data_IF_215644757636
#
_entry.id   IF_215644757636
#
_cell.length_a   1.000
_cell.length_b   1.000
_cell.length_c   1.000
_cell.angle_alpha   90.00
_cell.angle_beta   90.00
_cell.angle_gamma   90.00
#
_symmetry.space_group_name_H-M   'P 1'
#
loop_
_entity.id
_entity.type
_entity.pdbx_description
1 polymer ?
#
# COMPACT_ATOMS: atom_id res chain seq x y z
N UNK A 1 16.66 -5.11 29.33
CA UNK A 1 16.92 -5.03 31.26
C UNK A 1 15.96 -6.54 31.47
N UNK A 2 14.66 -6.14 32.53
CA UNK A 2 14.79 -7.96 32.93
C UNK A 2 14.58 -9.35 32.42
N UNK A 3 13.84 -9.14 30.74
CA UNK A 3 13.71 -10.28 30.08
C UNK A 3 15.02 -10.84 29.72
N UNK A 4 16.07 -9.75 29.39
CA UNK A 4 17.80 -10.61 29.06
C UNK A 4 18.99 -10.49 30.33
N UNK A 5 18.51 -10.40 31.39
CA UNK A 5 19.09 -9.76 32.60
C UNK A 5 20.52 -9.29 32.65
N UNK A 6 20.04 -8.49 31.67
CA UNK A 6 21.66 -7.12 31.18
C UNK A 6 20.91 -5.50 32.21
N UNK A 7 22.29 -4.83 32.47
CA UNK A 7 22.26 -3.14 32.72
C UNK A 7 21.19 -2.57 31.51
N UNK A 8 20.92 -1.33 31.95
CA UNK A 8 20.49 0.11 31.01
C UNK A 8 22.01 0.15 30.45
N UNK A 9 23.06 0.22 30.97
CA UNK A 9 24.21 0.81 30.34
C UNK A 9 24.40 -0.17 29.04
N UNK A 10 24.47 -1.38 29.36
CA UNK A 10 24.73 -2.31 28.17
C UNK A 10 23.98 -2.69 26.82
N UNK A 11 22.83 -1.32 26.83
CA UNK A 11 22.21 -1.28 25.59
C UNK A 11 22.73 0.30 24.73
N UNK A 12 23.16 -0.51 23.82
CA UNK A 12 23.08 0.71 22.75
C UNK A 12 22.03 1.56 22.33
N UNK A 13 21.43 0.73 22.09
CA UNK A 13 20.07 0.85 20.99
C UNK A 13 19.15 0.24 21.48
N UNK A 14 17.78 0.51 20.90
CA UNK A 14 16.81 -0.13 20.50
C UNK A 14 15.23 0.12 19.49
N UNK A 15 14.99 -0.69 18.54
CA UNK A 15 13.83 -0.57 18.17
C UNK A 15 12.18 -0.82 17.96
N UNK A 16 11.61 -0.50 18.25
CA UNK A 16 10.30 -1.02 18.35
C UNK A 16 9.69 -1.83 16.97
N UNK A 17 10.21 -3.00 17.05
CA UNK A 17 9.95 -3.95 15.47
C UNK A 17 8.11 -4.11 14.85
N UNK A 18 7.85 -4.30 16.37
CA UNK A 18 6.20 -4.77 16.47
C UNK A 18 6.00 -4.25 17.37
N UNK A 19 4.33 -4.31 17.46
CA UNK A 19 3.99 -3.48 18.94
C UNK A 19 2.32 -3.93 17.99
N UNK A 20 1.67 -4.85 19.03
CA UNK A 20 0.36 -5.46 18.70
C UNK A 20 -0.51 -5.70 20.07
N UNK A 21 -1.71 -6.11 19.86
CA UNK A 21 -2.27 -6.10 21.41
C UNK A 21 -3.34 -7.51 21.31
N UNK A 22 -3.30 -7.76 22.26
CA UNK A 22 -4.03 -8.62 22.78
C UNK A 22 -5.49 -8.18 23.72
N UNK A 23 -6.71 -7.86 22.89
CA UNK A 23 -7.92 -7.49 23.31
C UNK A 23 -9.14 -8.60 23.27
N UNK A 24 -8.65 -9.69 23.38
CA UNK A 24 -9.52 -10.99 23.80
C UNK A 24 -10.77 -10.84 25.24
N UNK A 25 -9.76 -10.02 26.22
CA UNK A 25 -10.57 -9.80 27.81
C UNK A 25 -10.54 -8.29 27.92
N UNK A 26 -11.81 -7.87 27.86
CA UNK A 26 -11.67 -6.11 27.52
C UNK A 26 -11.75 -6.07 28.68
N UNK A 27 -11.32 -6.63 30.12
CA UNK A 27 -11.23 -6.33 31.32
C UNK A 27 -9.17 -6.02 30.99
N UNK A 28 -8.70 -6.78 30.48
CA UNK A 28 -7.35 -6.94 30.82
C UNK A 28 -6.64 -6.99 29.26
N UNK A 29 -6.77 -5.61 28.42
CA UNK A 29 -5.78 -5.40 27.12
C UNK A 29 -4.36 -5.39 27.41
N UNK A 30 -3.68 -6.58 26.97
CA UNK A 30 -2.49 -6.42 27.28
C UNK A 30 -1.67 -5.87 25.62
N UNK A 31 -0.37 -5.05 25.72
CA UNK A 31 0.28 -4.54 24.32
C UNK A 31 1.47 -5.51 24.68
N UNK A 32 1.64 -6.41 22.80
CA UNK A 32 2.77 -6.92 22.83
C UNK A 32 3.73 -6.50 22.16
N UNK A 33 5.13 -6.69 22.49
CA UNK A 33 6.09 -6.18 21.66
C UNK A 33 7.35 -6.80 21.07
N UNK A 34 7.85 -6.56 20.04
CA UNK A 34 9.13 -7.14 19.51
C UNK A 34 9.80 -5.77 19.44
N UNK A 35 11.42 -6.43 19.94
CA UNK A 35 11.85 -5.06 19.96
C UNK A 35 13.39 -5.83 19.29
N UNK A 36 13.99 -5.02 18.61
CA UNK A 36 15.31 -5.28 18.03
C UNK A 36 16.06 -4.33 19.50
N UNK A 37 17.61 -5.12 19.55
CA UNK A 37 18.31 -4.45 20.38
C UNK A 37 19.58 -4.37 19.93
N UNK A 38 20.44 -3.53 19.76
CA UNK A 38 21.94 -2.99 19.71
C UNK A 38 22.44 -3.18 20.95
N UNK A 39 23.25 -4.17 21.20
CA UNK A 39 24.16 -4.91 22.35
C UNK A 39 25.73 -4.78 21.58
N UNK A 40 26.54 -4.83 23.05
CA UNK A 40 28.40 -5.12 23.01
C UNK A 40 28.23 -6.40 22.99
N UNK A 41 27.86 -7.28 23.36
CA UNK A 41 28.27 -8.87 24.02
C UNK A 41 27.08 -9.55 23.57
N UNK A 42 26.42 -9.36 22.31
CA UNK A 42 25.56 -10.10 21.34
C UNK A 42 25.36 -11.64 21.18
N UNK A 43 26.60 -12.11 21.27
CA UNK A 43 26.71 -13.31 20.74
C UNK A 43 26.81 -14.17 21.90
N UNK A 44 27.45 -14.09 23.17
CA UNK A 44 27.33 -14.36 24.23
C UNK A 44 25.99 -14.48 24.99
N UNK A 45 25.10 -13.59 25.14
CA UNK A 45 23.95 -13.19 25.37
C UNK A 45 22.91 -14.17 24.32
N UNK A 46 23.01 -14.47 23.09
CA UNK A 46 22.06 -15.58 22.51
C UNK A 46 22.62 -16.72 22.61
N UNK A 47 23.75 -17.41 23.01
CA UNK A 47 24.38 -18.74 23.03
C UNK A 47 23.79 -19.03 24.66
N UNK A 48 23.99 -17.70 25.90
CA UNK A 48 22.99 -17.96 26.70
C UNK A 48 21.19 -18.57 26.51
N UNK A 49 20.78 -17.33 26.05
CA UNK A 49 19.41 -17.62 25.58
C UNK A 49 18.70 -18.85 24.35
N UNK A 50 19.81 -19.95 24.11
CA UNK A 50 19.67 -20.66 22.81
C UNK A 50 18.24 -21.36 23.57
N UNK A 51 18.17 -21.89 23.68
CA UNK A 51 16.78 -22.72 23.98
C UNK A 51 15.58 -21.35 24.61
N UNK A 52 15.78 -20.33 24.95
CA UNK A 52 14.54 -18.96 24.94
C UNK A 52 13.80 -18.62 23.37
N UNK A 53 12.61 -19.30 22.97
CA UNK A 53 12.30 -19.42 21.00
C UNK A 53 11.88 -17.44 21.40
N UNK A 54 11.94 -16.57 22.39
CA UNK A 54 11.67 -15.42 22.30
C UNK A 54 12.88 -14.26 22.32
N UNK A 55 13.99 -15.11 22.53
CA UNK A 55 15.50 -13.94 22.15
C UNK A 55 16.03 -14.82 20.64
N UNK A 56 16.59 -14.00 19.70
CA UNK A 56 16.59 -14.64 18.43
C UNK A 56 17.44 -13.44 17.96
N UNK A 57 18.90 -13.98 16.78
CA UNK A 57 19.50 -12.74 16.52
C UNK A 57 18.28 -12.25 15.35
N UNK A 58 18.22 -10.63 15.54
CA UNK A 58 17.50 -9.97 14.32
C UNK A 58 18.13 -10.43 13.27
N UNK A 59 16.76 -11.08 11.86
CA UNK A 59 17.39 -10.82 10.53
C UNK A 59 17.96 -9.65 9.88
N UNK A 60 18.92 -9.91 8.95
CA UNK A 60 19.00 -8.96 7.73
C UNK A 60 18.09 -9.13 7.18
N UNK A 61 17.13 -7.76 7.39
CA UNK A 61 15.84 -7.03 6.99
C UNK A 61 16.13 -5.89 5.53
N UNK A 62 17.27 -5.85 5.29
CA UNK A 62 17.68 -5.02 4.21
C UNK A 62 17.25 -5.25 2.81
N UNK A 63 16.70 -4.03 2.36
CA UNK A 63 16.39 -4.78 0.71
C UNK A 63 17.34 -4.68 -0.14
N UNK A 64 17.49 -6.20 -0.63
CA UNK A 64 18.90 -6.35 -1.65
C UNK A 64 18.66 -6.11 -3.08
N UNK A 65 18.94 -4.80 -4.09
CA UNK A 65 18.96 -4.56 -4.91
C UNK A 65 19.32 -5.87 -6.13
N UNK A 66 18.74 -6.41 -6.82
CA UNK A 66 19.24 -7.04 -8.01
C UNK A 66 19.75 -7.13 -8.85
N UNK A 67 20.08 -5.88 -9.68
CA UNK A 67 20.76 -4.94 -10.19
C UNK A 67 20.88 -3.86 -10.22
N UNK A 68 21.73 -3.41 -11.48
CA UNK A 68 21.80 -2.09 -11.05
C UNK A 68 21.67 -1.83 -13.22
N UNK A 69 21.21 -0.90 -13.50
CA UNK A 69 21.34 -0.51 -14.98
C UNK A 69 22.76 -0.56 -15.78
N UNK A 70 22.75 -0.72 -16.83
CA UNK A 70 23.99 -0.56 -17.57
C UNK A 70 24.31 0.85 -18.00
N UNK A 71 25.70 1.01 -17.94
CA UNK A 71 25.56 2.71 -18.74
C UNK A 71 25.04 3.12 -19.83
N UNK A 72 25.44 1.82 -20.97
CA UNK A 72 24.58 2.01 -21.93
C UNK A 72 23.33 1.81 -22.51
N UNK A 73 22.59 1.77 -21.07
CA UNK A 73 20.90 1.68 -21.31
C UNK A 73 20.22 2.26 -22.65
N UNK A 74 19.93 1.55 -24.01
CA UNK A 74 19.64 1.92 -25.04
C UNK A 74 18.12 2.09 -24.89
N UNK A 75 17.29 1.55 -24.26
CA UNK A 75 15.67 1.19 -24.18
C UNK A 75 15.42 2.21 -22.48
N UNK A 76 13.89 2.37 -22.27
CA UNK A 76 14.17 3.27 -20.82
C UNK A 76 12.47 1.79 -20.60
N UNK A 77 12.51 1.37 -19.55
CA UNK A 77 11.09 0.96 -19.28
C UNK A 77 10.06 1.33 -19.03
N UNK A 78 8.62 0.84 -19.32
CA UNK A 78 7.47 1.83 -19.28
C UNK A 78 6.65 1.34 -18.35
N UNK A 79 6.03 2.05 -17.29
CA UNK A 79 5.29 1.49 -16.39
C UNK A 79 3.51 2.20 -16.78
N UNK A 80 2.60 1.73 -17.08
CA UNK A 80 1.75 1.89 -17.27
C UNK A 80 1.12 1.78 -15.36
N UNK A 81 0.24 3.25 -15.19
CA UNK A 81 -0.14 3.49 -14.40
C UNK A 81 0.34 3.82 -12.78
N UNK A 82 0.09 5.05 -11.96
CA UNK A 82 0.57 5.02 -11.24
C UNK A 82 0.01 4.82 -9.77
N UNK A 83 -0.65 3.64 -9.30
CA UNK A 83 -1.07 3.53 -7.90
C UNK A 83 0.54 2.43 -7.52
N UNK A 84 0.16 1.74 -6.30
CA UNK A 84 1.01 1.23 -5.54
C UNK A 84 1.82 0.35 -6.01
N UNK A 85 1.45 -0.53 -7.21
CA UNK A 85 2.00 -1.37 -7.96
C UNK A 85 2.62 -0.72 -8.52
N UNK A 86 2.60 0.15 -10.02
CA UNK A 86 3.50 1.13 -10.45
C UNK A 86 4.45 2.10 -10.04
N UNK A 87 4.00 2.63 -8.78
CA UNK A 87 4.89 3.49 -8.15
C UNK A 87 6.30 2.64 -7.46
N UNK A 88 6.05 1.01 -6.57
CA UNK A 88 6.70 1.13 -6.57
C UNK A 88 7.97 0.21 -7.23
N UNK A 89 7.38 -0.42 -8.67
CA UNK A 89 7.90 -0.76 -9.94
C UNK A 89 8.93 0.53 -10.45
N UNK A 90 8.59 1.89 -10.18
CA UNK A 90 8.76 2.58 -11.20
C UNK A 90 9.81 3.30 -9.90
N UNK A 91 10.22 3.33 -8.97
CA UNK A 91 10.54 3.62 -7.66
C UNK A 91 12.38 2.52 -7.36
N UNK A 92 11.82 1.33 -7.76
CA UNK A 92 13.08 0.34 -7.76
C UNK A 92 13.94 0.56 -9.05
N UNK A 93 13.53 0.61 -10.13
CA UNK A 93 13.91 0.63 -11.61
C UNK A 93 14.77 2.27 -11.80
N UNK A 94 13.65 3.36 -10.93
CA UNK A 94 14.94 4.66 -10.67
C UNK A 94 15.81 4.21 -9.94
N UNK A 95 15.68 3.54 -8.65
CA UNK A 95 16.75 3.36 -7.82
C UNK A 95 17.69 2.85 -8.32
N UNK A 96 17.89 1.53 -9.14
CA UNK A 96 18.77 1.01 -9.75
C UNK A 96 18.89 1.21 -11.03
N UNK A 97 18.71 3.04 -11.50
CA UNK A 97 19.05 3.40 -12.47
C UNK A 97 18.74 3.58 -13.97
N UNK A 98 17.49 2.92 -14.23
CA UNK A 98 16.83 2.44 -15.40
C UNK A 98 16.06 3.21 -15.76
N UNK A 99 16.30 4.67 -15.55
CA UNK A 99 15.11 5.94 -15.69
C UNK A 99 13.66 5.76 -16.46
N UNK A 100 12.87 4.93 -15.41
CA UNK A 100 11.48 4.61 -15.95
C UNK A 100 10.72 5.32 -16.32
N UNK A 101 9.95 5.43 -17.48
CA UNK A 101 8.70 6.19 -18.15
C UNK A 101 7.52 5.88 -17.68
N UNK A 102 6.64 6.17 -16.36
CA UNK A 102 5.93 6.32 -16.14
C UNK A 102 4.43 7.06 -16.65
N UNK A 103 3.12 6.50 -17.07
CA UNK A 103 2.46 7.20 -17.74
C UNK A 103 1.09 6.70 -17.17
N UNK A 104 -0.19 7.57 -16.21
CA UNK A 104 -0.85 7.63 -15.64
C UNK A 104 -2.03 8.27 -16.54
N UNK A 105 -3.31 7.68 -16.46
CA UNK A 105 -3.75 7.93 -17.45
C UNK A 105 -4.83 9.79 -16.35
N UNK A 106 -4.90 9.32 -15.30
CA UNK A 106 -5.33 10.79 -14.18
C UNK A 106 -4.71 11.82 -14.47
N UNK A 107 -4.89 11.85 -13.28
CA UNK A 107 -4.15 13.70 -13.53
C UNK A 107 -3.36 13.43 -11.52
N UNK A 108 -2.57 14.41 -11.38
CA UNK A 108 -1.71 14.92 -10.22
C UNK A 108 -2.74 14.85 -8.92
N UNK A 109 -2.40 14.88 -7.93
CA UNK A 109 -3.50 14.04 -7.06
C UNK A 109 -4.38 15.40 -6.14
N UNK A 110 -3.76 17.15 -6.59
CA UNK A 110 -4.01 17.77 -6.11
C UNK A 110 -5.38 18.31 -6.85
N UNK A 111 -5.02 17.87 -8.31
CA UNK A 111 -6.10 17.99 -8.77
C UNK A 111 -7.15 17.28 -9.33
N UNK A 112 -6.66 15.80 -9.48
CA UNK A 112 -7.39 14.80 -9.23
C UNK A 112 -8.57 14.71 -7.54
N UNK A 113 -7.91 15.40 -6.62
CA UNK A 113 -9.07 15.67 -5.54
C UNK A 113 -9.89 16.70 -5.64
N UNK A 114 -9.17 17.85 -6.39
CA UNK A 114 -10.61 18.53 -7.15
C UNK A 114 -12.13 17.85 -8.22
N UNK A 115 -11.46 17.09 -8.74
CA UNK A 115 -11.97 16.80 -9.33
C UNK A 115 -12.99 15.28 -8.70
N UNK A 116 -12.25 15.03 -7.55
CA UNK A 116 -13.29 13.71 -6.90
C UNK A 116 -14.05 14.55 -6.05
N UNK A 117 -13.84 15.34 -5.47
CA UNK A 117 -14.53 15.99 -4.39
C UNK A 117 -15.60 16.95 -5.00
N UNK A 118 -14.94 17.90 -6.37
CA UNK A 118 -16.11 18.04 -7.38
C UNK A 118 -17.52 17.25 -7.61
N UNK A 119 -17.17 15.85 -8.13
CA UNK A 119 -18.04 14.51 -8.42
C UNK A 119 -18.72 14.43 -6.90
N UNK A 120 -18.44 14.62 -5.83
CA UNK A 120 -19.36 13.75 -4.79
C UNK A 120 -20.05 14.91 -4.73
N UNK A 121 -20.08 16.33 -4.48
CA UNK A 121 -20.69 17.47 -4.27
C UNK A 121 -21.35 17.52 -5.49
N UNK A 122 -20.76 17.30 -6.55
CA UNK A 122 -22.04 17.93 -7.80
C UNK A 122 -22.43 17.21 -8.87
N UNK A 123 -22.05 15.93 -8.86
CA UNK A 123 -22.54 14.50 -8.96
C UNK A 123 -22.15 14.94 -10.82
N UNK A 124 -21.17 15.84 -11.04
CA UNK A 124 -20.22 15.80 -12.36
C UNK A 124 -19.44 15.13 -12.46
N UNK A 125 -19.10 13.52 -12.85
CA UNK A 125 -18.26 12.56 -12.86
C UNK A 125 -16.75 12.88 -14.57
N UNK A 126 -15.67 13.21 -13.70
CA UNK A 126 -14.45 12.76 -14.73
C UNK A 126 -14.34 11.01 -15.05
N UNK A 127 -14.32 10.90 -15.90
CA UNK A 127 -13.85 9.34 -16.44
C UNK A 127 -12.50 9.06 -16.17
N UNK A 128 -11.38 10.01 -16.49
CA UNK A 128 -10.49 10.26 -16.25
C UNK A 128 -9.77 10.19 -14.77
N UNK A 129 -9.97 10.89 -14.09
CA UNK A 129 -9.60 11.68 -12.83
C UNK A 129 -11.13 11.09 -11.52
N UNK A 130 -10.65 10.39 -10.72
CA UNK A 130 -11.60 9.74 -10.21
C UNK A 130 -11.08 9.48 -9.03
N UNK A 131 -12.41 8.52 -8.47
CA UNK A 131 -11.51 7.88 -6.96
C UNK A 131 -10.57 6.27 -7.52
N UNK A 132 -10.97 6.07 -8.74
CA UNK A 132 -9.75 4.72 -9.15
C UNK A 132 -8.60 5.22 -9.93
N UNK A 133 -8.59 6.32 -10.49
CA UNK A 133 -7.82 7.02 -11.75
C UNK A 133 -6.66 8.30 -11.23
N UNK A 134 -5.42 8.15 -11.27
CA UNK A 134 -4.35 9.45 -11.16
C UNK A 134 -3.79 8.96 -10.05
N UNK A 135 -3.02 10.03 -9.28
CA UNK A 135 -1.81 9.78 -8.62
C UNK A 135 -2.04 8.99 -7.63
N UNK A 136 -1.43 8.03 -7.32
CA UNK A 136 -1.73 6.95 -5.93
C UNK A 136 -2.95 6.17 -6.68
N UNK A 137 -3.59 6.21 -7.80
CA UNK A 137 -4.57 4.89 -8.01
C UNK A 137 -5.52 4.89 -7.09
N UNK A 138 -5.85 3.74 -7.04
CA UNK A 138 -6.68 3.61 -6.08
C UNK A 138 -6.84 3.87 -4.34
N UNK A 139 -5.70 3.53 -3.90
CA UNK A 139 -5.08 3.48 -2.60
C UNK A 139 -5.06 5.17 -1.99
N UNK A 140 -5.24 6.23 -3.13
CA UNK A 140 -5.25 7.52 -2.51
C UNK A 140 -6.33 7.73 -1.56
N UNK A 141 -7.45 7.78 -2.19
CA UNK A 141 -8.84 7.88 -1.31
C UNK A 141 -9.35 7.22 -0.42
N UNK A 142 -8.52 6.64 0.44
CA UNK A 142 -8.74 4.89 0.94
C UNK A 142 -7.77 5.48 2.71
N UNK A 143 -8.30 4.33 3.44
CA UNK A 143 -7.72 4.57 4.96
C UNK A 143 -6.36 4.24 4.95
N UNK A 144 -5.84 3.82 3.52
CA UNK A 144 -4.32 3.18 3.72
C UNK A 144 -4.19 2.12 4.96
N UNK A 145 -4.92 1.27 4.70
CA UNK A 145 -4.27 0.12 5.49
C UNK A 145 -3.18 -0.87 5.14
N UNK A 146 -2.23 -1.25 5.61
CA UNK A 146 -1.11 -2.20 5.42
C UNK A 146 -0.95 -3.18 5.71
N UNK A 147 -1.76 -3.91 5.66
CA UNK A 147 -1.72 -5.00 6.20
C UNK A 147 -1.91 -6.43 4.95
N UNK A 148 -0.91 -7.41 5.02
CA UNK A 148 -0.56 -8.93 4.28
C UNK A 148 -0.78 -10.04 5.18
N UNK A 149 -1.20 -10.81 5.12
CA UNK A 149 -1.36 -12.21 5.37
C UNK A 149 0.03 -13.38 4.50
N UNK A 150 0.09 -12.54 3.65
CA UNK A 150 1.44 -13.63 2.69
C UNK A 150 3.10 -13.14 3.62
N UNK A 151 3.25 -14.82 3.76
CA UNK A 151 4.93 -15.04 4.40
C UNK A 151 5.97 -14.12 3.05
N UNK A 152 6.41 -13.19 3.63
CA UNK A 152 7.22 -12.25 3.47
C UNK A 152 9.11 -12.21 3.62
N UNK A 153 9.46 -13.43 3.36
CA UNK A 153 10.85 -13.92 3.62
C UNK A 153 11.95 -13.00 3.35
N UNK A 154 11.71 -12.31 1.69
CA UNK A 154 12.42 -11.09 1.26
C UNK A 154 12.43 -9.25 1.64
N UNK A 155 11.50 -9.49 2.78
CA UNK A 155 11.13 -8.10 3.66
C UNK A 155 10.65 -7.31 2.33
N UNK A 156 10.20 -7.39 1.55
CA UNK A 156 9.58 -6.71 0.28
C UNK A 156 8.37 -5.42 1.41
N UNK A 157 7.41 -5.66 1.93
CA UNK A 157 6.59 -4.86 2.87
C UNK A 157 7.56 -4.21 3.80
N UNK A 158 8.74 -4.53 4.35
CA UNK A 158 9.46 -3.71 4.71
C UNK A 158 9.85 -2.72 3.85
N UNK A 159 10.28 -2.82 2.76
CA UNK A 159 10.35 -2.12 1.97
C UNK A 159 10.14 -1.05 1.28
N UNK A 160 8.39 -1.63 1.39
CA UNK A 160 7.63 -0.42 1.24
C UNK A 160 7.16 0.62 2.19
N UNK A 161 6.90 -0.07 3.33
CA UNK A 161 6.76 0.74 4.79
C UNK A 161 8.08 1.75 4.83
N UNK A 162 8.98 1.28 4.48
CA UNK A 162 10.57 2.19 4.72
C UNK A 162 10.38 3.49 3.77
N UNK A 163 10.23 3.30 2.80
CA UNK A 163 9.84 4.03 1.39
C UNK A 163 8.95 5.08 1.67
N UNK A 164 7.62 4.92 2.38
CA UNK A 164 6.17 5.28 2.92
C UNK A 164 6.71 6.41 4.32
N UNK A 165 7.37 6.29 4.82
CA UNK A 165 8.32 6.55 6.24
C UNK A 165 9.20 7.99 5.62
N UNK A 166 9.42 7.20 4.74
CA UNK A 166 10.85 8.20 4.04
C UNK A 166 9.93 9.38 3.13
N UNK A 167 9.27 9.24 2.93
CA UNK A 167 8.71 9.99 2.12
C UNK A 167 6.88 10.62 3.21
N UNK A 168 7.31 10.84 4.10
CA UNK A 168 6.49 11.40 5.27
C UNK A 168 5.56 10.63 5.79
N UNK A 169 5.42 9.88 5.96
CA UNK A 169 4.14 8.62 6.52
C UNK A 169 4.59 8.54 7.90
N UNK A 170 3.65 8.03 8.90
CA UNK A 170 4.12 8.08 10.23
C UNK A 170 4.99 7.16 10.63
N UNK A 171 5.71 7.40 11.47
CA UNK A 171 6.81 6.15 11.86
C UNK A 171 6.33 4.98 12.69
N UNK A 172 4.94 4.91 13.21
CA UNK A 172 4.14 4.13 13.77
C UNK A 172 3.87 3.10 12.83
N UNK A 173 3.53 3.12 11.29
CA UNK A 173 3.41 2.47 10.70
C UNK A 173 4.57 1.39 10.61
N UNK A 174 6.09 1.27 10.85
CA UNK A 174 7.22 0.21 10.60
C UNK A 174 6.36 -0.70 11.64
N UNK A 175 5.71 -0.38 13.10
CA UNK A 175 5.93 -1.67 13.89
C UNK A 175 4.51 -1.74 14.55
N UNK A 176 3.23 -0.96 14.07
CA UNK A 176 1.82 -0.88 14.54
C UNK A 176 1.29 -2.21 13.46
N UNK A 177 0.73 -3.50 14.55
CA UNK A 177 0.36 -4.57 14.18
C UNK A 177 -0.56 -4.36 13.35
N UNK A 178 -1.20 -2.96 13.17
CA UNK A 178 -2.35 -2.88 12.29
C UNK A 178 -2.40 -1.47 11.79
N UNK A 179 -1.54 -1.19 10.65
CA UNK A 179 -1.17 0.30 10.62
C UNK A 179 -1.89 0.83 9.65
N UNK A 180 -2.09 2.18 9.72
CA UNK A 180 -2.56 2.81 8.44
C UNK A 180 -2.48 3.92 8.17
N UNK A 181 -2.29 4.82 6.93
CA UNK A 181 -1.58 6.15 7.20
C UNK A 181 -3.09 7.16 6.94
N UNK A 182 -4.04 6.94 6.02
CA UNK A 182 -4.73 8.24 6.26
C UNK A 182 -4.58 8.98 4.89
N UNK A 183 -5.78 8.86 4.34
CA UNK A 183 -5.91 9.71 3.16
C UNK A 183 -5.10 11.09 3.03
N UNK A 184 -5.12 11.94 3.96
CA UNK A 184 -4.79 13.65 3.93
C UNK A 184 -3.00 13.41 3.66
N UNK A 185 -2.19 12.26 4.50
CA UNK A 185 -1.22 11.84 4.53
C UNK A 185 -0.69 11.23 3.55
N UNK A 186 -1.50 10.01 2.69
CA UNK A 186 -1.68 9.67 1.30
C UNK A 186 -0.86 10.45 0.32
N UNK A 187 -1.65 12.22 0.14
CA UNK A 187 -1.76 12.89 -0.99
C UNK A 187 0.25 13.66 -0.79
N UNK A 188 0.19 14.09 0.27
CA UNK A 188 1.72 14.62 0.91
C UNK A 188 2.76 13.25 0.31
N UNK A 189 2.31 12.50 1.17
CA UNK A 189 3.66 10.77 0.36
C UNK A 189 3.58 10.93 -0.63
N UNK A 190 2.50 10.53 -1.83
CA UNK A 190 2.79 10.32 -2.97
C UNK A 190 3.43 11.61 -3.71
N UNK A 191 3.38 12.54 -3.67
CA UNK A 191 4.20 14.10 -4.46
C UNK A 191 5.48 13.50 -4.00
N UNK A 192 5.96 13.31 -2.52
CA UNK A 192 7.18 13.14 -2.26
C UNK A 192 7.83 11.87 -2.89
N UNK A 193 6.83 10.86 -3.24
CA UNK A 193 7.66 10.05 -4.05
C UNK A 193 8.04 10.03 -5.28
N UNK A 194 6.70 11.08 -6.07
CA UNK A 194 6.96 11.21 -7.25
C UNK A 194 8.25 12.14 -7.72
N UNK A 195 8.67 12.89 -6.63
CA UNK A 195 9.44 13.76 -6.67
C UNK A 195 10.81 12.81 -6.64
N UNK A 196 10.83 12.05 -5.91
CA UNK A 196 12.15 11.34 -5.63
C UNK A 196 12.33 10.45 -7.05
N UNK A 197 11.39 9.62 -7.69
CA UNK A 197 11.40 9.27 -9.00
C UNK A 197 11.93 10.14 -9.72
N UNK A 198 11.80 11.23 -9.99
CA UNK A 198 11.63 12.48 -10.78
C UNK A 198 13.66 12.70 -10.91
N UNK A 199 13.83 12.56 -9.61
CA UNK A 199 15.20 13.13 -8.63
C UNK A 199 16.26 11.97 -9.08
N UNK A 200 15.82 10.35 -9.33
CA UNK A 200 16.50 9.40 -9.71
C UNK A 200 16.08 9.14 -11.29
N UNK A 201 15.92 9.98 -11.89
CA UNK A 201 16.32 10.32 -13.75
C UNK A 201 14.61 9.54 -14.12
N UNK A 202 13.48 8.82 -13.55
CA UNK A 202 12.56 8.37 -13.73
C UNK A 202 12.07 9.98 -14.25
N UNK A 203 10.31 9.66 -15.21
CA UNK A 203 9.83 10.68 -15.65
C UNK A 203 8.05 9.95 -15.60
N UNK A 204 7.50 10.85 -15.39
CA UNK A 204 6.06 10.71 -14.71
C UNK A 204 5.44 11.41 -15.29
N UNK A 205 4.30 10.91 -16.64
CA UNK A 205 3.24 11.72 -17.59
C UNK A 205 1.81 11.68 -16.59
N UNK A 206 1.22 12.70 -16.39
CA UNK A 206 -0.08 12.66 -16.08
C UNK A 206 -1.27 12.60 -17.27
N UNK A 207 -2.03 12.42 -17.27
CA UNK A 207 -3.09 12.73 -18.13
C UNK A 207 -2.85 11.96 -19.06
N UNK A 208 -1.91 10.74 -19.52
CA UNK A 208 -1.40 10.00 -19.98
C UNK A 208 -1.94 8.76 -20.19
N UNK A 209 -2.69 8.51 -20.88
CA UNK A 209 -3.88 6.96 -21.12
C UNK A 209 -2.82 6.25 -22.35
N UNK A 210 -2.66 4.84 -22.30
CA UNK A 210 -2.26 4.31 -23.20
C UNK A 210 -3.36 2.93 -23.51
N UNK A 211 -3.85 3.41 -25.09
CA UNK A 211 -4.94 3.49 -25.97
C UNK A 211 -4.29 1.68 -26.72
N UNK A 212 -3.61 1.50 -27.27
CA UNK A 212 -2.40 0.20 -27.36
C UNK A 212 -1.33 -0.02 -27.23
N UNK A 213 -0.89 -0.97 -27.43
CA UNK A 213 0.64 -1.87 -26.98
C UNK A 213 0.44 -2.67 -28.82
N UNK A 214 2.26 -2.35 -29.28
CA UNK A 214 2.69 -2.66 -29.99
C UNK A 214 3.32 -4.16 -30.01
N UNK A 215 2.71 -4.97 -30.95
CA UNK A 215 3.70 -6.32 -30.97
C UNK A 215 4.19 -6.92 -32.20
N UNK A 216 5.05 -7.83 -31.95
CA UNK A 216 5.69 -8.27 -33.40
C UNK A 216 6.35 -9.91 -32.96
N UNK A 217 5.82 -10.78 -33.24
CA UNK A 217 5.95 -11.95 -32.72
C UNK A 217 6.27 -11.92 -31.11
N UNK A 218 4.87 -12.02 -31.03
CA UNK A 218 4.80 -12.33 -29.32
C UNK A 218 5.97 -11.47 -28.30
N UNK A 219 6.06 -10.75 -28.91
CA UNK A 219 7.45 -9.50 -28.15
C UNK A 219 6.71 -8.03 -28.16
N UNK A 220 6.52 -7.04 -27.11
CA UNK A 220 6.06 -6.00 -27.55
C UNK A 220 7.51 -5.17 -27.53
N UNK A 221 6.93 -4.09 -28.21
CA UNK A 221 8.10 -3.37 -29.20
C UNK A 221 8.00 -1.84 -28.88
N UNK A 222 6.64 -1.80 -28.14
CA UNK A 222 6.01 0.00 -27.90
C UNK A 222 4.41 -0.11 -27.51
N UNK A 223 4.00 1.28 -27.47
CA UNK A 223 2.63 1.35 -27.27
C UNK A 223 2.16 2.97 -27.82
N UNK A 224 0.90 2.78 -28.14
CA UNK A 224 0.44 4.13 -28.51
C UNK A 224 -0.38 4.71 -27.17
N UNK A 225 -0.15 5.92 -26.93
CA UNK A 225 -1.04 6.84 -26.32
C UNK A 225 -2.50 7.72 -26.70
N UNK A 226 -2.75 8.14 -25.79
CA UNK A 226 -4.08 8.21 -26.43
C UNK A 226 -4.43 9.92 -27.06
N UNK A 227 -3.12 10.23 -27.17
CA UNK A 227 -3.06 11.59 -28.04
C UNK A 227 -1.96 11.21 -29.53
N UNK A 228 -2.18 9.69 -29.48
CA UNK A 228 -1.58 9.24 -30.82
C UNK A 228 -0.30 8.98 -30.78
N UNK A 229 0.68 9.58 -29.76
CA UNK A 229 2.37 9.75 -29.65
C UNK A 229 2.48 8.22 -29.19
N UNK A 230 3.73 8.13 -29.78
CA UNK A 230 4.68 6.41 -29.73
C UNK A 230 5.78 6.28 -28.92
N UNK A 231 5.50 5.13 -27.64
CA UNK A 231 6.63 5.05 -26.92
C UNK A 231 7.82 3.77 -27.07
N UNK A 232 8.23 3.86 -27.63
CA UNK A 232 9.53 2.48 -27.94
C UNK A 232 10.10 1.44 -26.94
N UNK A 233 9.11 0.77 -26.60
CA UNK A 233 10.53 -0.22 -25.32
C UNK A 233 9.69 -1.69 -25.22
N UNK A 234 10.75 -2.11 -25.19
CA UNK A 234 10.51 -3.68 -24.93
C UNK A 234 10.56 -4.29 -23.28
N UNK A 235 10.46 -3.18 -22.49
CA UNK A 235 9.81 -4.10 -21.35
C UNK A 235 8.95 -2.99 -20.64
N UNK A 236 7.79 -3.15 -20.68
CA UNK A 236 6.43 -2.63 -20.22
C UNK A 236 6.36 -3.39 -18.95
N UNK A 237 5.63 -2.61 -17.94
CA UNK A 237 5.05 -2.83 -16.74
C UNK A 237 2.99 -2.64 -16.98
N UNK A 238 2.45 -3.44 -16.88
CA UNK A 238 1.06 -3.00 -16.31
C UNK A 238 0.78 -3.33 -15.80
N UNK A 239 0.20 -1.73 -14.72
CA UNK A 239 0.14 -1.67 -13.59
C UNK A 239 -1.30 -0.73 -13.66
N UNK A 240 -1.97 -1.17 -14.24
CA UNK A 240 -3.30 -0.43 -14.35
C UNK A 240 -4.65 -0.47 -13.35
N UNK A 241 -4.41 -1.34 -12.16
CA UNK A 241 -5.43 -1.43 -12.14
C UNK A 241 -6.72 -2.35 -12.40
N UNK A 242 -7.35 -3.10 -11.27
CA UNK A 242 -8.53 -3.66 -11.86
C UNK A 242 -10.05 -3.04 -11.88
N UNK A 243 -9.76 -1.72 -12.74
CA UNK A 243 -11.01 -0.42 -13.07
C UNK A 243 -10.62 -0.34 -14.63
N UNK A 244 -9.68 -0.60 -15.09
CA UNK A 244 -9.10 -0.18 -16.32
C UNK A 244 -9.85 -1.43 -17.55
N UNK A 245 -11.08 -1.18 -17.79
CA UNK A 245 -11.84 -2.15 -18.79
C UNK A 245 -11.53 -2.00 -19.81
N UNK A 246 -11.61 -0.84 -20.28
CA UNK A 246 -11.47 -0.25 -21.55
C UNK A 246 -9.89 -0.74 -21.93
N UNK A 247 -8.68 -0.96 -21.09
CA UNK A 247 -7.12 -1.35 -21.55
C UNK A 247 -7.62 -2.60 -21.64
N UNK A 248 -8.52 -3.87 -20.97
CA UNK A 248 -8.54 -4.80 -20.52
C UNK A 248 -9.39 -5.34 -22.49
N UNK A 249 -10.28 -4.75 -22.63
CA UNK A 249 -11.01 -4.77 -24.44
C UNK A 249 -9.70 -4.54 -25.08
N UNK A 250 -8.84 -4.12 -25.11
CA UNK A 250 -7.11 -3.51 -25.67
C UNK A 250 -6.57 -4.52 -25.77
N UNK A 251 -6.52 -4.74 -24.47
CA UNK A 251 -5.44 -6.47 -24.39
C UNK A 251 -6.28 -7.75 -24.98
N UNK A 252 -7.14 -7.66 -25.07
CA UNK A 252 -8.19 -8.83 -25.62
C UNK A 252 -8.05 -8.77 -26.70
N UNK A 253 -8.18 -7.87 -27.42
CA UNK A 253 -8.03 -7.40 -29.35
C UNK A 253 -6.82 -7.55 -29.60
N UNK A 254 -6.16 -7.37 -28.78
CA UNK A 254 -4.54 -7.70 -29.31
C UNK A 254 -3.73 -9.23 -28.51
N UNK A 255 -4.79 -9.66 -28.71
CA UNK A 255 -5.02 -11.36 -28.20
C UNK A 255 -3.63 -11.91 -26.69
N UNK A 256 -3.71 -10.71 -25.96
CA UNK A 256 -2.99 -10.98 -24.68
C UNK A 256 -4.10 -11.95 -24.12
N UNK A 257 -3.18 -13.51 -23.24
CA UNK A 257 -3.77 -14.06 -22.48
C UNK A 257 -4.73 -13.59 -21.27
N UNK A 258 -5.81 -13.97 -21.37
CA UNK A 258 -6.60 -13.56 -20.02
C UNK A 258 -7.86 -14.58 -19.62
N UNK A 259 -7.67 -14.86 -18.22
CA UNK A 259 -8.62 -15.89 -17.73
C UNK A 259 -9.24 -14.91 -16.72
N UNK A 260 -10.81 -15.90 -16.94
CA UNK A 260 -11.50 -15.32 -16.04
C UNK A 260 -11.28 -15.85 -14.41
N UNK A 261 -11.13 -14.62 -13.74
CA UNK A 261 -10.46 -14.71 -12.09
C UNK A 261 -11.96 -14.70 -11.06
N UNK A 262 -12.32 -15.51 -9.83
CA UNK A 262 -13.24 -15.41 -8.81
C UNK A 262 -12.93 -13.77 -8.21
N UNK A 263 -14.53 -13.17 -8.02
CA UNK A 263 -14.20 -12.18 -7.20
C UNK A 263 -15.30 -11.90 -6.02
N UNK A 264 -15.79 -11.63 -5.38
CA UNK A 264 -16.49 -11.29 -4.23
C UNK A 264 -16.62 -9.94 -4.41
N UNK A 265 -18.41 -9.57 -4.17
CA UNK A 265 -19.20 -8.37 -4.59
C UNK A 265 -20.47 -8.71 -3.08
N UNK A 266 -20.41 -7.42 -2.95
CA UNK A 266 -21.70 -7.42 -1.71
C UNK A 266 -22.36 -6.02 -1.53
N UNK A 267 -22.54 -5.94 0.01
CA UNK A 267 -22.82 -4.29 0.35
C UNK A 267 -21.75 -3.68 1.36
N UNK A 268 -22.21 -2.54 1.19
CA UNK A 268 -21.03 -1.51 2.48
C UNK A 268 -22.66 -1.69 3.58
N UNK A 269 -22.33 -1.91 4.82
CA UNK A 269 -22.85 -1.99 6.27
C UNK A 269 -21.82 -1.15 6.99
N UNK A 270 -22.91 -0.34 7.69
CA UNK A 270 -22.57 1.36 8.98
C UNK A 270 -23.10 0.82 9.96
N UNK A 271 -22.63 0.85 11.42
CA UNK A 271 -22.93 1.01 12.79
C UNK A 271 -22.44 2.34 12.93
N UNK A 272 -22.84 2.63 14.67
CA UNK A 272 -22.30 3.54 15.11
C UNK A 272 -21.06 3.07 15.37
N UNK A 273 -19.31 3.82 15.40
CA UNK A 273 -18.40 3.49 15.95
C UNK A 273 -18.68 3.03 16.95
N UNK A 274 -19.05 3.43 17.91
CA UNK A 274 -19.13 3.71 19.71
C UNK A 274 -19.87 2.21 20.16
N UNK A 275 -20.94 1.42 19.33
CA UNK A 275 -20.95 0.08 19.38
C UNK A 275 -20.16 -0.72 18.78
N UNK A 276 -19.28 -0.48 18.41
CA UNK A 276 -18.03 -1.18 17.81
C UNK A 276 -17.02 -1.18 19.14
N UNK A 277 -16.50 0.50 19.61
CA UNK A 277 -15.63 0.76 20.76
C UNK A 277 -15.94 -0.50 21.83
N UNK A 278 -17.71 -0.05 21.70
CA UNK A 278 -17.92 -0.92 23.02
C UNK A 278 -17.48 -2.66 22.97
N UNK A 279 -18.27 -2.61 22.15
CA UNK A 279 -18.25 -4.19 21.74
C UNK A 279 -16.93 -4.94 21.72
N UNK A 280 -15.89 -4.47 21.51
CA UNK A 280 -15.02 -4.41 21.47
C UNK A 280 -13.86 -4.33 22.77
N UNK A 281 -13.55 -3.02 23.00
CA UNK A 281 -12.68 -2.58 24.00
C UNK A 281 -13.83 -1.85 25.29
N UNK A 282 -14.52 -1.74 25.68
CA UNK A 282 -15.89 -1.37 26.73
C UNK A 282 -15.42 -0.57 27.49
N UNK A 283 -14.67 -0.74 28.55
CA UNK A 283 -14.55 0.54 29.99
C UNK A 283 -12.75 1.11 29.14
N UNK A 284 -12.46 0.49 28.59
CA UNK A 284 -10.98 0.87 27.73
C UNK A 284 -11.11 1.59 25.76
N UNK A 285 -12.53 2.00 25.98
CA UNK A 285 -13.08 2.65 24.41
C UNK A 285 -12.49 3.63 24.77
N UNK A 286 -11.98 4.47 23.54
CA UNK A 286 -11.01 6.11 23.79
C UNK A 286 -9.78 6.25 23.97
N UNK A 287 -9.24 5.09 24.42
CA UNK A 287 -7.87 4.56 24.94
C UNK A 287 -6.77 4.88 23.53
N UNK A 288 -6.07 6.28 23.43
CA UNK A 288 -5.64 6.70 22.59
C UNK A 288 -4.25 5.57 21.80
N UNK A 289 -3.93 4.48 22.52
CA UNK A 289 -2.85 3.48 21.89
C UNK A 289 -3.77 2.96 20.97
N UNK A 290 -4.77 2.30 21.46
CA UNK A 290 -5.61 1.01 21.02
C UNK A 290 -6.67 2.21 19.99
N UNK A 291 -6.63 2.96 19.73
CA UNK A 291 -7.29 4.24 18.98
C UNK A 291 -9.17 3.15 18.23
N UNK A 292 -9.47 3.69 17.60
CA UNK A 292 -10.97 3.44 17.26
C UNK A 292 -11.19 2.26 16.81
N UNK A 293 -12.22 0.80 17.03
CA UNK A 293 -12.21 -0.42 17.37
C UNK A 293 -12.01 -1.17 15.83
N UNK A 294 -11.57 -2.21 15.30
CA UNK A 294 -12.06 -2.93 14.22
C UNK A 294 -12.45 -4.03 14.71
N UNK A 295 -13.18 -4.93 13.42
CA UNK A 295 -13.85 -6.27 13.45
C UNK A 295 -13.51 -7.01 11.99
N UNK A 296 -13.14 -8.27 12.12
CA UNK A 296 -13.28 -9.22 10.75
C UNK A 296 -14.48 -10.27 11.38
N UNK A 297 -14.98 -10.38 10.36
CA UNK A 297 -16.18 -11.56 10.49
C UNK A 297 -15.64 -12.25 9.29
N UNK A 298 -16.40 -13.42 9.65
CA UNK A 298 -16.46 -14.55 8.30
C UNK A 298 -17.62 -16.16 8.77
N UNK A 299 -18.89 -15.64 7.60
CA UNK A 299 -19.81 -16.76 8.18
C UNK A 299 -19.79 -17.76 6.98
N UNK A 300 -19.55 -19.18 7.06
CA UNK A 300 -19.90 -20.14 6.05
C UNK A 300 -21.78 -20.45 6.04
N UNK A 301 -22.51 -19.59 4.76
CA UNK A 301 -23.68 -20.03 4.43
C UNK A 301 -23.72 -21.15 4.65
N UNK A 302 -25.43 -21.84 4.78
CA UNK A 302 -26.03 -23.35 4.26
C UNK A 302 -25.99 -23.26 2.58
N UNK A 303 -25.93 -22.09 1.79
CA UNK A 303 -26.27 -22.44 0.30
C UNK A 303 -24.77 -22.27 0.36
N UNK A 304 -23.60 -22.66 0.75
CA UNK A 304 -22.26 -22.96 0.62
C UNK A 304 -21.12 -22.02 0.01
N UNK A 305 -22.07 -20.49 0.12
CA UNK A 305 -21.22 -19.29 0.31
C UNK A 305 -20.33 -19.07 1.32
N UNK A 306 -19.45 -18.17 1.65
CA UNK A 306 -19.06 -17.37 2.32
C UNK A 306 -18.90 -16.02 2.45
N UNK A 307 -19.51 -15.42 3.71
CA UNK A 307 -19.87 -14.19 3.39
C UNK A 307 -18.60 -13.64 4.62
N UNK A 308 -18.02 -12.50 4.16
CA UNK A 308 -16.97 -12.31 4.95
C UNK A 308 -16.82 -10.45 4.85
N UNK A 309 -16.35 -9.50 6.19
CA UNK A 309 -16.13 -8.72 6.27
C UNK A 309 -15.04 -8.34 5.57
N UNK A 310 -14.93 -6.92 4.46
CA UNK A 310 -13.82 -6.58 3.73
C UNK A 310 -13.65 -4.97 3.86
N UNK A 311 -12.37 -4.80 3.93
CA UNK A 311 -12.13 -3.38 4.01
C UNK A 311 -12.63 -2.51 5.12
N UNK A 312 -12.96 -2.93 6.24
CA UNK A 312 -13.31 -2.62 7.32
C UNK A 312 -12.90 -1.18 8.05
N UNK A 313 -13.48 -0.18 7.77
CA UNK A 313 -13.24 1.23 8.02
C UNK A 313 -13.89 1.87 9.33
N UNK A 314 -12.85 2.32 10.01
CA UNK A 314 -13.26 3.01 10.90
C UNK A 314 -13.57 4.37 11.23
N UNK A 315 -13.50 4.82 9.94
CA UNK A 315 -14.18 6.32 9.22
C UNK A 315 -14.69 6.29 7.87
N UNK A 316 -15.46 6.43 7.86
CA UNK A 316 -16.18 6.84 6.41
C UNK A 316 -15.19 7.08 5.38
N UNK A 317 -14.71 6.49 5.07
CA UNK A 317 -14.12 7.74 3.43
C UNK A 317 -15.36 8.26 2.97
N UNK A 318 -15.31 9.62 2.93
CA UNK A 318 -16.30 10.66 2.34
C UNK A 318 -17.42 9.87 1.31
N UNK A 319 -17.33 9.40 0.89
CA UNK A 319 -18.12 8.17 -0.63
C UNK A 319 -19.50 8.53 0.05
N UNK A 320 -20.10 8.87 0.84
CA UNK A 320 -21.03 9.00 1.56
C UNK A 320 -21.26 10.15 2.29
N UNK A 321 -21.51 11.30 2.09
CA UNK A 321 -21.91 12.18 3.07
C UNK A 321 -23.01 11.81 3.54
N UNK A 322 -23.76 12.11 4.88
CA UNK A 322 -24.80 12.00 5.17
C UNK A 322 -26.43 12.60 4.44
N UNK A 323 -27.09 12.01 3.74
CA UNK A 323 -27.86 12.67 3.45
C UNK A 323 -28.58 14.01 4.95
N UNK A 324 -28.42 14.82 4.77
CA UNK A 324 -28.97 15.70 5.35
C UNK A 324 -30.63 15.37 5.15
N UNK A 325 -30.91 14.95 6.61
CA UNK A 325 -32.71 14.94 6.77
C UNK A 325 -32.84 16.57 6.44
N UNK A 326 -33.80 16.83 5.07
CA UNK A 326 -34.39 17.64 5.28
C UNK A 326 -35.71 17.64 5.99
N UNK A 327 -35.68 18.86 7.23
CA UNK A 327 -36.71 18.94 8.07
C UNK A 327 -37.52 19.73 7.47
#
# INVERSE_FOLDING_TARGET
MKKLGINAEDIHSFTVFRRGYDARKKSNILLIYTLDIELENEAQLLDTFSHDPHVKQTPDMEYKFVAKAPENLKERPVVIGFGPCGLFAGLVLAQMGFKPIIVERGKEVRERTKDTFGFWRKRTLNPESNVQFGEGGAGTFSDGKLYSQVKDPNFYGRKVITEFVAAGAPEEILYVSKPHIGTFKLVTMIEKMRAKIIELGGEIRFSTRVDDIHMQDGQITGLTLSNGEKIESRHVVLAVGHSARDTFEMLHDRGVHMEAKPFSVGFRIEHKQSMIDEARFGKNAGNPILGAADYKLVHHCKNGRTVYSFCMCRVVPWLLQPQKRDA
#
